data_IF_447855981247
#
_entry.id   IF_447855981247
#
_cell.length_a   1.000
_cell.length_b   1.000
_cell.length_c   1.000
_cell.angle_alpha   90.00
_cell.angle_beta   90.00
_cell.angle_gamma   90.00
#
_symmetry.space_group_name_H-M   'P 1'
#
loop_
_entity.id
_entity.type
_entity.pdbx_description
1 polymer ?
#
# COMPACT_ATOMS: atom_id res chain seq x y z
N UNK A 1 -25.14 -10.15 6.91
CA UNK A 1 -23.59 -9.56 6.80
C UNK A 1 -22.90 -10.81 6.67
N UNK A 2 -21.81 -11.21 5.61
CA UNK A 2 -21.39 -12.13 5.42
C UNK A 2 -20.26 -12.18 6.28
N UNK A 3 -19.72 -13.59 6.58
CA UNK A 3 -18.79 -14.02 7.53
C UNK A 3 -17.16 -13.26 7.59
N UNK A 4 -16.37 -13.06 6.18
CA UNK A 4 -15.27 -12.33 6.18
C UNK A 4 -16.12 -11.01 6.40
N UNK A 5 -16.74 -10.14 6.11
CA UNK A 5 -17.29 -8.94 6.68
C UNK A 5 -17.63 -8.74 8.39
N UNK A 6 -18.19 -9.57 8.66
CA UNK A 6 -18.28 -9.51 10.20
C UNK A 6 -16.96 -9.83 10.67
N UNK A 7 -15.93 -10.61 10.31
CA UNK A 7 -14.69 -10.73 10.98
C UNK A 7 -13.68 -9.09 10.89
N UNK A 8 -14.14 -8.18 9.88
CA UNK A 8 -13.38 -7.02 9.81
C UNK A 8 -14.34 -5.86 10.79
N UNK A 9 -15.58 -6.20 10.75
CA UNK A 9 -16.38 -4.90 11.75
C UNK A 9 -16.01 -5.86 13.35
N UNK A 10 -16.17 -6.85 13.62
CA UNK A 10 -15.78 -7.32 14.93
C UNK A 10 -14.10 -6.89 15.62
N UNK A 11 -13.23 -6.54 14.44
CA UNK A 11 -11.72 -6.25 14.59
C UNK A 11 -11.91 -4.72 14.86
N UNK A 12 -13.25 -4.06 14.01
CA UNK A 12 -12.83 -2.45 13.98
C UNK A 12 -13.69 -1.86 15.71
N UNK A 13 -14.93 -2.72 16.12
CA UNK A 13 -15.40 -2.63 17.67
C UNK A 13 -14.39 -2.88 18.42
N UNK A 14 -13.46 -3.65 18.70
CA UNK A 14 -12.27 -4.13 19.31
C UNK A 14 -11.31 -3.13 19.43
N UNK A 15 -11.20 -2.44 18.32
CA UNK A 15 -9.80 -1.28 18.33
C UNK A 15 -10.69 -0.12 19.02
N UNK A 16 -12.11 0.27 18.40
CA UNK A 16 -12.71 1.62 18.83
C UNK A 16 -12.42 1.41 20.09
N UNK A 17 -12.55 0.50 20.86
CA UNK A 17 -12.30 0.57 21.91
C UNK A 17 -11.39 0.95 23.10
N UNK A 18 -10.85 0.69 22.24
CA UNK A 18 -9.23 1.07 22.94
C UNK A 18 -8.68 2.52 22.86
N UNK A 19 -9.68 2.81 21.37
CA UNK A 19 -9.00 4.59 21.24
C UNK A 19 -9.58 5.66 22.02
N UNK A 20 -10.93 5.36 22.93
CA UNK A 20 -11.52 6.39 23.12
C UNK A 20 -10.98 6.29 24.45
N UNK A 21 -10.28 5.77 25.43
CA UNK A 21 -10.43 5.34 26.43
C UNK A 21 -11.77 4.92 27.16
N UNK A 22 -12.80 4.44 26.02
CA UNK A 22 -14.20 3.81 27.10
C UNK A 22 -13.56 2.05 27.24
N UNK A 23 -13.22 1.67 28.48
CA UNK A 23 -13.28 0.37 29.15
C UNK A 23 -14.82 0.01 28.16
N UNK A 24 -15.04 -1.02 27.58
CA UNK A 24 -16.22 -1.92 27.21
C UNK A 24 -16.96 -2.39 28.86
N UNK A 25 -17.66 -2.26 28.72
CA UNK A 25 -18.76 -2.68 29.66
C UNK A 25 -18.37 -4.54 29.59
N UNK A 26 -18.60 -5.25 30.44
CA UNK A 26 -18.19 -6.54 30.51
C UNK A 26 -19.32 -7.54 29.69
N UNK A 27 -20.48 -6.65 29.54
CA UNK A 27 -21.52 -7.67 28.35
C UNK A 27 -21.08 -7.19 27.16
N UNK A 28 -20.76 -6.03 26.62
CA UNK A 28 -20.36 -5.67 25.39
C UNK A 28 -18.85 -6.36 25.41
N UNK A 29 -18.11 -6.94 26.28
CA UNK A 29 -16.53 -7.19 25.86
C UNK A 29 -17.04 -9.11 25.88
N UNK A 30 -17.51 -9.36 26.19
CA UNK A 30 -18.52 -10.85 26.35
C UNK A 30 -18.84 -11.04 25.00
N UNK A 31 -19.92 -10.04 24.70
CA UNK A 31 -20.27 -10.46 23.19
C UNK A 31 -19.51 -10.27 22.01
N UNK A 32 -18.64 -9.28 21.84
CA UNK A 32 -17.51 -9.53 20.50
C UNK A 32 -16.65 -10.62 21.07
N UNK A 33 -16.36 -10.95 21.70
CA UNK A 33 -15.76 -12.28 22.40
C UNK A 33 -16.64 -13.51 21.86
N UNK A 34 -17.96 -13.67 22.25
CA UNK A 34 -18.76 -14.66 21.92
C UNK A 34 -18.59 -14.87 20.57
N UNK A 35 -19.16 -13.30 19.86
CA UNK A 35 -18.96 -13.49 18.42
C UNK A 35 -17.43 -14.01 17.54
N UNK A 36 -16.57 -13.49 18.05
CA UNK A 36 -15.34 -13.65 17.87
C UNK A 36 -15.54 -15.70 17.94
N UNK A 37 -15.86 -16.37 18.74
CA UNK A 37 -15.71 -17.41 19.12
C UNK A 37 -16.70 -18.50 18.21
N UNK A 38 -17.63 -17.62 17.82
CA UNK A 38 -18.60 -18.13 16.56
C UNK A 38 -17.90 -18.26 15.25
N UNK A 39 -17.48 -16.96 15.07
CA UNK A 39 -16.74 -16.91 13.78
C UNK A 39 -15.73 -18.30 13.33
N UNK A 40 -14.80 -18.51 14.54
CA UNK A 40 -13.65 -18.81 14.49
C UNK A 40 -13.93 -20.70 14.29
N UNK A 41 -15.38 -21.13 15.23
CA UNK A 41 -15.69 -22.31 15.19
C UNK A 41 -16.71 -22.79 14.05
N UNK A 42 -17.26 -21.41 13.48
CA UNK A 42 -17.89 -21.14 12.13
C UNK A 42 -17.10 -21.67 10.99
N UNK A 43 -15.80 -22.94 10.36
CA UNK A 43 -15.38 -23.25 9.72
C UNK A 43 -14.50 -22.20 9.26
N UNK A 44 -12.83 -22.32 9.90
CA UNK A 44 -11.70 -21.45 9.47
C UNK A 44 -11.39 -21.70 8.17
N UNK A 45 -12.26 -22.67 7.73
CA UNK A 45 -12.01 -23.14 5.89
C UNK A 45 -12.75 -21.64 4.98
N UNK A 46 -13.59 -21.19 5.49
CA UNK A 46 -14.28 -19.94 4.48
C UNK A 46 -13.82 -18.32 4.64
N UNK A 47 -13.18 -18.11 6.09
CA UNK A 47 -12.45 -17.18 5.89
C UNK A 47 -11.58 -16.82 5.09
N UNK A 48 -11.20 -16.00 4.43
CA UNK A 48 -10.10 -15.91 3.56
C UNK A 48 -9.17 -15.36 4.77
N UNK A 49 -7.51 -15.13 4.26
CA UNK A 49 -6.92 -14.57 5.27
C UNK A 49 -6.60 -12.95 5.94
N UNK A 50 -7.26 -12.54 5.16
CA UNK A 50 -7.40 -11.15 5.65
C UNK A 50 -8.49 -11.14 6.98
N UNK A 51 -9.56 -12.28 6.94
CA UNK A 51 -10.54 -11.70 7.88
C UNK A 51 -10.22 -12.58 9.10
N UNK A 52 -9.28 -13.88 8.52
CA UNK A 52 -8.16 -14.60 10.00
C UNK A 52 -7.71 -13.76 10.49
N UNK A 53 -6.79 -12.68 9.64
CA UNK A 53 -5.96 -11.49 10.39
C UNK A 53 -6.67 -10.41 11.04
N UNK A 54 -8.08 -10.13 10.56
CA UNK A 54 -9.21 -9.37 11.56
C UNK A 54 -9.40 -10.00 12.65
N UNK A 55 -10.00 -10.95 12.87
CA UNK A 55 -9.93 -11.88 14.27
C UNK A 55 -8.92 -12.21 15.02
N UNK A 56 -7.54 -12.10 14.45
CA UNK A 56 -6.34 -12.28 15.69
C UNK A 56 -6.09 -10.81 15.94
N UNK A 57 -6.37 -9.93 15.14
CA UNK A 57 -6.15 -8.48 15.97
C UNK A 57 -7.30 -8.40 16.78
N UNK A 58 -8.83 -8.40 16.60
CA UNK A 58 -9.32 -8.46 17.75
C UNK A 58 -9.44 -9.46 18.87
N UNK A 59 -8.90 -10.02 19.07
CA UNK A 59 -8.39 -11.14 19.87
C UNK A 59 -7.65 -10.51 21.02
N UNK A 60 -6.77 -9.94 20.51
CA UNK A 60 -5.32 -9.00 20.62
C UNK A 60 -5.66 -8.27 21.30
N UNK A 61 -6.78 -7.21 20.77
CA UNK A 61 -7.34 -5.74 21.26
C UNK A 61 -8.10 -6.11 22.45
N UNK A 62 -8.19 -7.25 22.39
CA UNK A 62 -9.79 -8.14 23.64
C UNK A 62 -8.77 -8.75 24.78
N UNK A 63 -7.55 -8.52 24.54
CA UNK A 63 -6.38 -9.46 25.37
C UNK A 63 -6.37 -10.76 25.85
N UNK A 64 -7.18 -11.03 24.82
CA UNK A 64 -6.84 -13.14 24.24
C UNK A 64 -5.80 -13.24 23.77
N UNK A 65 -4.65 -13.09 24.18
CA UNK A 65 -3.22 -12.75 23.54
C UNK A 65 -3.15 -14.57 23.02
N UNK A 66 -3.24 -15.38 23.65
CA UNK A 66 -2.87 -16.78 23.01
C UNK A 66 -3.60 -17.60 22.29
N UNK A 67 -4.77 -17.45 21.99
CA UNK A 67 -5.24 -17.14 20.77
C UNK A 67 -5.50 -16.30 20.06
N UNK A 68 -5.15 -15.14 20.01
CA UNK A 68 -4.86 -14.10 18.80
C UNK A 68 -3.54 -14.72 18.24
N UNK A 69 -2.33 -15.15 19.30
CA UNK A 69 -1.12 -16.29 18.65
C UNK A 69 -1.01 -17.68 17.77
N UNK A 70 -1.99 -18.25 18.52
CA UNK A 70 -2.36 -19.33 17.65
C UNK A 70 -3.07 -19.13 16.19
N UNK A 71 -3.62 -18.00 16.01
CA UNK A 71 -4.64 -18.11 15.13
C UNK A 71 -3.51 -17.11 13.95
N UNK A 72 -2.62 -16.24 14.69
CA UNK A 72 -1.59 -16.47 13.62
C UNK A 72 -0.70 -17.22 13.11
N UNK A 73 -0.15 -18.31 13.47
CA UNK A 73 0.29 -19.46 13.17
C UNK A 73 -0.17 -19.69 12.56
N UNK A 74 -1.58 -19.90 12.56
CA UNK A 74 -2.47 -20.50 11.36
C UNK A 74 -2.11 -19.51 9.83
N UNK A 75 -2.01 -18.37 10.53
CA UNK A 75 -1.81 -17.27 9.20
C UNK A 75 -0.29 -17.67 8.50
N UNK A 76 0.64 -17.60 8.85
CA UNK A 76 1.91 -17.57 8.65
C UNK A 76 2.24 -18.76 8.31
N UNK A 77 1.46 -20.15 8.87
CA UNK A 77 1.68 -21.14 7.70
C UNK A 77 1.36 -21.53 6.32
N UNK A 78 0.18 -20.03 6.06
CA UNK A 78 0.02 -20.33 4.84
C UNK A 78 0.78 -18.86 3.49
N UNK A 79 2.25 -18.41 4.08
CA UNK A 79 2.68 -17.37 3.76
C UNK A 79 3.22 -18.40 2.66
N UNK A 80 3.63 -17.26 1.36
CA UNK A 80 3.90 -17.92 0.21
C UNK A 80 4.94 -17.02 -0.09
N UNK A 81 6.31 -17.29 -0.38
CA UNK A 81 8.12 -16.86 -0.19
C UNK A 81 8.08 -17.13 -1.86
N UNK A 82 8.96 -15.97 -2.53
CA UNK A 82 9.65 -16.09 -3.78
C UNK A 82 10.64 -16.21 -3.29
N UNK A 83 11.43 -17.42 -3.85
CA UNK A 83 12.70 -17.92 -3.87
C UNK A 83 14.01 -16.77 -3.97
N UNK A 84 13.58 -16.42 -4.92
CA UNK A 84 14.71 -15.27 -5.82
C UNK A 84 14.68 -14.41 -5.19
N UNK A 85 13.64 -13.37 -4.56
CA UNK A 85 13.35 -12.18 -4.09
C UNK A 85 13.48 -12.08 -2.66
N UNK A 86 13.01 -13.11 -2.05
CA UNK A 86 13.03 -13.39 -0.60
C UNK A 86 11.72 -12.60 -0.37
N UNK A 87 10.74 -12.00 -1.43
CA UNK A 87 9.15 -11.41 -1.14
C UNK A 87 7.97 -12.59 -0.23
N UNK A 88 7.50 -12.27 0.79
CA UNK A 88 6.54 -13.02 0.95
C UNK A 88 5.47 -12.43 1.34
N UNK A 89 4.14 -13.46 0.90
CA UNK A 89 2.68 -12.64 0.84
C UNK A 89 1.82 -12.85 1.21
N UNK A 90 0.81 -13.32 1.05
CA UNK A 90 -0.05 -14.24 1.43
C UNK A 90 -1.57 -14.10 0.86
N UNK A 91 -2.21 -15.03 -0.25
CA UNK A 91 -3.20 -14.81 -0.91
C UNK A 91 -4.43 -14.07 -0.35
N UNK A 92 -5.09 -12.91 -1.00
CA UNK A 92 -6.75 -12.41 -0.75
C UNK A 92 -7.71 -13.32 -1.09
N UNK A 93 -7.32 -15.06 -1.08
CA UNK A 93 -8.45 -16.10 -2.10
C UNK A 93 -9.46 -15.78 -2.62
N UNK A 94 -10.00 -15.59 -3.86
CA UNK A 94 -10.80 -15.76 -4.41
C UNK A 94 -11.79 -16.67 -4.43
N UNK A 95 -13.24 -16.58 -2.74
CA UNK A 95 -13.84 -18.21 -2.59
C UNK A 95 -15.50 -17.40 -3.28
N UNK A 96 -15.53 -16.16 -4.06
CA UNK A 96 -17.09 -15.97 -4.60
C UNK A 96 -16.95 -14.62 -5.94
N UNK A 97 -15.95 -14.08 -6.24
CA UNK A 97 -15.98 -13.09 -6.73
C UNK A 97 -16.66 -11.77 -6.63
N UNK A 98 -18.01 -12.02 -5.99
CA UNK A 98 -19.07 -10.75 -5.35
C UNK A 98 -18.20 -10.05 -4.18
N UNK A 99 -18.02 -10.68 -3.31
CA UNK A 99 -16.83 -10.06 -2.03
C UNK A 99 -15.50 -9.61 -2.12
N UNK A 100 -14.76 -10.17 -3.54
CA UNK A 100 -13.71 -9.58 -3.89
C UNK A 100 -13.43 -8.52 -4.60
N UNK A 101 -14.81 -8.28 -5.51
CA UNK A 101 -14.99 -7.44 -5.78
C UNK A 101 -15.46 -6.04 -5.19
N UNK A 102 -16.65 -6.29 -4.10
CA UNK A 102 -17.05 -5.16 -3.32
C UNK A 102 -16.32 -5.10 -2.09
N UNK A 103 -15.49 -5.55 -1.68
CA UNK A 103 -13.91 -5.08 -1.08
C UNK A 103 -12.80 -4.91 -1.24
N UNK A 104 -12.90 -4.93 -2.77
CA UNK A 104 -11.46 -4.61 -3.61
C UNK A 104 -10.19 -5.24 -3.20
N UNK A 105 -10.68 -6.96 -2.50
CA UNK A 105 -9.82 -7.65 -1.86
C UNK A 105 -8.40 -7.79 -2.70
N UNK A 106 -7.15 -7.77 -2.28
CA UNK A 106 -6.24 -7.79 -3.27
C UNK A 106 -5.25 -8.74 -2.63
N UNK A 107 -4.12 -8.97 -2.79
CA UNK A 107 -2.69 -9.79 -1.73
C UNK A 107 -2.13 -8.99 -1.38
N UNK A 108 -2.09 -7.69 -2.18
CA UNK A 108 -1.87 -6.09 -1.29
C UNK A 108 -1.94 -5.86 0.20
N UNK A 109 -3.30 -5.57 -0.08
CA UNK A 109 -4.14 -5.55 1.01
C UNK A 109 -3.90 -6.55 2.42
N UNK A 110 -4.19 -7.74 1.88
CA UNK A 110 -4.03 -8.98 2.70
C UNK A 110 -2.97 -9.01 3.46
N UNK A 111 -1.64 -8.96 3.28
CA UNK A 111 -0.46 -8.93 3.23
C UNK A 111 -0.14 -8.31 4.16
N UNK A 112 -0.45 -6.69 3.86
CA UNK A 112 -0.32 -5.47 4.40
C UNK A 112 -0.98 -5.90 5.89
N UNK A 113 -1.79 -6.31 6.08
CA UNK A 113 -2.74 -6.52 7.31
C UNK A 113 -2.09 -7.26 7.90
N UNK A 114 -1.47 -8.44 7.67
CA UNK A 114 -0.47 -9.45 8.64
C UNK A 114 0.42 -9.08 9.02
N UNK A 115 0.68 -7.83 8.04
CA UNK A 115 2.15 -7.47 8.35
C UNK A 115 2.02 -6.20 9.55
N UNK A 116 1.07 -5.83 9.91
CA UNK A 116 -0.11 -4.97 11.09
C UNK A 116 0.16 -5.85 11.86
N UNK A 117 -0.84 -7.16 12.00
CA UNK A 117 -0.66 -8.54 13.19
C UNK A 117 1.04 -8.08 13.71
N UNK A 118 1.55 -9.15 12.72
CA UNK A 118 2.86 -9.61 12.71
C UNK A 118 3.95 -8.01 14.16
N UNK A 119 3.49 -6.97 13.16
CA UNK A 119 4.33 -6.09 13.75
C UNK A 119 3.76 -5.40 15.35
N UNK A 120 2.36 -5.94 15.82
CA UNK A 120 1.73 -5.46 17.23
C UNK A 120 2.23 -6.93 18.12
N UNK A 121 1.65 -7.96 17.33
CA UNK A 121 2.21 -9.33 17.95
C UNK A 121 3.55 -10.15 17.90
N UNK A 122 3.99 -10.01 17.63
CA UNK A 122 5.50 -10.63 17.06
C UNK A 122 6.42 -9.85 16.02
N UNK A 123 7.12 -8.87 16.61
CA UNK A 123 7.80 -7.67 15.80
C UNK A 123 9.09 -8.55 15.13
N UNK A 124 9.49 -9.63 15.96
CA UNK A 124 10.93 -10.69 15.25
C UNK A 124 9.89 -11.59 14.56
N UNK A 125 8.90 -11.97 14.22
CA UNK A 125 8.71 -12.93 13.07
C UNK A 125 9.36 -13.02 12.00
N UNK A 126 10.02 -14.34 11.29
CA UNK A 126 10.79 -14.45 10.63
C UNK A 126 10.37 -14.06 8.89
N UNK A 127 9.01 -14.19 8.73
CA UNK A 127 7.95 -13.54 7.59
C UNK A 127 8.57 -12.14 7.62
N UNK A 128 8.51 -11.21 8.59
CA UNK A 128 8.15 -10.24 8.17
C UNK A 128 8.85 -9.15 7.43
N UNK A 129 10.27 -9.28 7.63
CA UNK A 129 10.94 -9.00 6.12
C UNK A 129 10.71 -8.95 5.30
N UNK A 130 9.94 -10.22 4.88
CA UNK A 130 10.00 -11.15 3.73
C UNK A 130 8.75 -10.02 3.43
N UNK A 131 8.02 -10.35 4.25
CA UNK A 131 6.38 -9.41 3.93
C UNK A 131 6.09 -7.90 3.76
N UNK A 132 7.41 -7.52 4.58
CA UNK A 132 7.66 -6.33 3.76
C UNK A 132 8.33 -5.24 2.32
N UNK A 133 9.49 -6.48 2.13
CA UNK A 133 10.03 -6.52 1.13
C UNK A 133 8.89 -6.79 -0.06
N UNK A 134 7.75 -8.03 0.31
CA UNK A 134 6.99 -7.99 -0.76
C UNK A 134 6.37 -6.54 -0.78
N UNK A 135 5.45 -5.67 0.03
CA UNK A 135 4.96 -4.36 -0.13
C UNK A 135 5.60 -3.38 -0.82
N UNK A 136 7.11 -3.37 -0.55
CA UNK A 136 7.47 -2.40 -0.99
C UNK A 136 7.66 -2.53 -2.68
N UNK A 137 8.08 -4.36 -3.22
CA UNK A 137 8.20 -4.30 -4.03
C UNK A 137 6.40 -3.76 -5.50
N UNK A 138 5.49 -4.23 -4.12
CA UNK A 138 4.39 -3.88 -5.01
C UNK A 138 4.17 -2.24 -5.05
N UNK A 139 4.93 -1.25 -5.18
CA UNK A 139 4.94 0.20 -4.93
C UNK A 139 4.80 0.81 -6.21
N UNK A 140 3.98 1.28 -6.92
CA UNK A 140 3.76 2.10 -7.99
C UNK A 140 3.87 3.58 -7.75
N UNK A 141 4.04 4.31 -8.78
CA UNK A 141 4.23 5.71 -8.60
C UNK A 141 4.07 6.35 -7.40
N UNK A 142 2.98 6.18 -7.02
CA UNK A 142 2.45 7.30 -5.82
C UNK A 142 1.45 6.23 -5.12
N UNK A 143 1.96 5.14 -5.04
CA UNK A 143 0.79 4.29 -4.13
C UNK A 143 1.02 3.06 -4.53
N UNK A 144 0.22 1.99 -4.40
CA UNK A 144 -0.27 0.23 -4.52
C UNK A 144 -1.27 0.38 -5.23
N UNK A 145 -0.89 0.70 -6.33
CA UNK A 145 -2.82 0.64 -7.38
C UNK A 145 -3.83 1.24 -6.76
N UNK A 146 -4.64 0.86 -5.62
CA UNK A 146 -5.93 1.62 -5.43
C UNK A 146 -5.59 2.23 -3.97
N UNK A 147 -6.67 3.36 -3.63
CA UNK A 147 -6.31 3.87 -2.57
C UNK A 147 -6.56 2.86 -1.23
N UNK A 148 -7.38 1.79 -1.54
CA UNK A 148 -7.69 0.98 -0.76
C UNK A 148 -6.24 0.07 0.15
N UNK A 149 -5.20 -0.14 -1.28
CA UNK A 149 -4.05 -1.06 -0.70
C UNK A 149 -3.30 -0.01 -0.39
N UNK A 150 -3.02 1.28 -1.03
CA UNK A 150 -2.51 2.24 -0.52
C UNK A 150 -2.38 2.97 0.91
N UNK A 151 -3.40 2.95 1.49
CA UNK A 151 -4.15 2.81 2.34
C UNK A 151 -3.44 1.83 3.95
N UNK A 152 -3.75 0.68 3.54
CA UNK A 152 -2.86 -0.37 4.34
C UNK A 152 -1.80 -0.71 4.55
N UNK A 153 -1.43 -0.52 2.76
CA UNK A 153 0.34 -0.66 3.09
C UNK A 153 0.88 0.57 3.58
N UNK A 154 0.33 1.74 4.03
CA UNK A 154 1.20 2.86 4.34
C UNK A 154 1.09 2.56 5.98
N UNK A 155 -0.16 1.70 6.48
CA UNK A 155 -0.42 1.73 7.78
C UNK A 155 0.22 0.57 8.15
N UNK A 156 0.78 -0.41 7.69
CA UNK A 156 1.27 -1.64 7.91
C UNK A 156 2.91 -1.13 8.09
N UNK A 157 3.24 -0.39 7.06
CA UNK A 157 4.89 -0.16 7.01
C UNK A 157 5.13 0.65 7.75
N UNK A 158 4.18 1.91 8.55
CA UNK A 158 4.20 2.73 9.86
C UNK A 158 4.16 1.47 11.04
N UNK A 159 3.56 0.65 11.11
CA UNK A 159 3.26 -0.48 11.74
C UNK A 159 4.87 -0.91 12.20
N UNK A 160 5.19 -1.24 11.15
CA UNK A 160 6.52 -2.15 11.21
C UNK A 160 7.92 -1.17 11.60
N UNK A 161 7.73 -0.02 11.12
CA UNK A 161 8.47 0.97 11.60
C UNK A 161 8.73 1.16 13.21
N UNK A 162 7.37 1.35 13.99
CA UNK A 162 7.29 1.44 14.82
C UNK A 162 7.89 0.44 15.52
N UNK A 163 7.28 -0.60 15.61
CA UNK A 163 7.58 -1.64 15.95
C UNK A 163 9.28 -2.33 15.73
N UNK A 164 9.75 -1.94 15.11
CA UNK A 164 11.15 -1.97 14.91
C UNK A 164 12.04 -0.91 15.71
N UNK A 165 11.50 0.30 15.61
CA UNK A 165 12.42 0.95 16.84
C UNK A 165 12.09 1.10 18.27
N UNK A 166 11.08 0.08 18.40
CA UNK A 166 10.88 -0.26 19.99
C UNK A 166 11.83 -1.77 20.52
N UNK A 167 12.30 -2.10 19.08
CA UNK A 167 13.27 -3.62 19.28
C UNK A 167 14.53 -3.19 19.23
N UNK A 168 14.92 -2.15 18.42
CA UNK A 168 16.35 -2.00 18.23
C UNK A 168 16.59 -0.72 19.23
N UNK A 169 16.38 -0.27 20.06
CA UNK A 169 16.70 0.64 21.07
C UNK A 169 17.14 2.35 20.31
N UNK A 170 17.46 3.07 21.01
CA UNK A 170 18.17 4.58 20.59
C UNK A 170 19.30 4.40 20.00
N UNK A 171 20.25 3.35 19.55
CA UNK A 171 21.48 3.18 18.81
C UNK A 171 21.62 4.27 18.17
N UNK A 172 22.49 4.76 18.12
CA UNK A 172 23.10 5.77 16.66
C UNK A 172 23.68 5.34 15.99
N UNK A 173 23.38 4.66 14.10
CA UNK A 173 24.03 4.25 13.10
C UNK A 173 24.55 5.31 12.31
N UNK A 174 26.27 4.87 12.04
CA UNK A 174 26.72 6.26 11.46
C UNK A 174 26.29 5.66 9.57
N UNK A 175 26.60 6.28 9.08
CA UNK A 175 26.40 6.16 7.15
C UNK A 175 27.59 7.27 6.02
N UNK A 176 27.79 6.86 5.68
CA UNK A 176 28.94 7.40 4.34
C UNK A 176 27.83 7.20 3.14
N UNK A 177 27.80 8.16 2.31
CA UNK A 177 26.98 8.15 1.07
C UNK A 177 28.30 8.67 -0.03
N UNK A 178 28.14 7.37 -0.99
CA UNK A 178 29.81 8.18 -1.98
C UNK A 178 28.97 7.69 -3.58
N UNK A 179 29.56 9.06 -3.96
CA UNK A 179 28.88 8.86 -5.23
C UNK A 179 30.49 8.70 -6.58
N UNK A 180 30.36 7.44 -7.29
CA UNK A 180 31.87 7.51 -7.99
C UNK A 180 32.91 7.48 -6.99
N UNK A 181 32.98 6.90 -6.07
CA UNK A 181 33.76 7.24 -5.01
C UNK A 181 34.50 8.07 -4.31
N UNK A 182 33.55 9.35 -4.62
CA UNK A 182 33.52 10.78 -3.40
C UNK A 182 32.38 10.49 -2.87
N UNK A 183 33.01 10.70 -1.60
CA UNK A 183 32.23 11.00 -0.31
C UNK A 183 31.00 11.97 -0.82
N UNK A 184 30.33 12.32 -0.92
CA UNK A 184 29.15 13.13 -0.69
C UNK A 184 28.24 13.65 0.46
N UNK A 185 27.89 12.79 1.48
CA UNK A 185 27.54 12.77 2.97
C UNK A 185 28.03 12.01 3.52
N UNK A 186 28.09 12.21 5.19
CA UNK A 186 28.06 11.31 6.36
C UNK A 186 27.87 11.98 7.47
N UNK A 187 27.55 11.08 8.31
CA UNK A 187 26.63 11.44 9.46
C UNK A 187 26.25 10.44 10.51
N UNK A 188 25.39 10.39 11.57
CA UNK A 188 24.92 9.62 12.22
C UNK A 188 23.41 9.87 12.41
N UNK A 189 22.89 8.90 12.30
CA UNK A 189 21.06 9.08 12.63
C UNK A 189 21.09 8.21 13.47
N UNK A 190 19.97 8.76 14.38
CA UNK A 190 19.35 7.90 15.66
C UNK A 190 18.00 6.80 15.14
N UNK A 191 17.45 6.17 15.39
CA UNK A 191 16.14 5.78 14.99
C UNK A 191 15.41 6.37 15.18
N UNK A 192 15.08 7.22 16.25
CA UNK A 192 14.23 8.50 16.10
C UNK A 192 14.15 9.46 15.44
N UNK A 193 15.45 9.73 14.62
CA UNK A 193 15.99 10.64 13.45
C UNK A 193 14.59 10.39 12.42
N UNK A 194 14.22 11.97 12.32
CA UNK A 194 13.17 12.05 10.77
C UNK A 194 14.46 11.38 9.37
N UNK A 195 13.69 11.24 8.43
CA UNK A 195 14.38 11.00 7.36
C UNK A 195 15.30 12.06 6.76
N UNK A 196 16.88 11.66 6.52
CA UNK A 196 17.21 12.41 5.95
C UNK A 196 17.25 12.50 4.26
N UNK A 197 17.60 13.77 3.63
CA UNK A 197 17.17 13.63 2.30
C UNK A 197 18.90 14.28 1.44
N UNK A 198 19.46 13.19 0.97
CA UNK A 198 20.70 13.56 0.30
C UNK A 198 20.77 14.34 -0.84
N UNK A 199 20.73 15.52 -1.34
CA UNK A 199 20.84 15.67 -2.21
C UNK A 199 21.98 15.50 -3.59
N UNK A 200 22.21 14.55 -4.25
CA UNK A 200 23.09 13.94 -4.95
C UNK A 200 23.62 15.25 -6.63
N UNK A 201 24.56 16.14 -6.26
CA UNK A 201 25.16 16.92 -6.78
C UNK A 201 25.61 16.20 -8.41
N UNK A 202 24.55 16.99 -9.56
CA UNK A 202 24.97 16.42 -10.95
C UNK A 202 26.22 16.41 -11.20
N UNK A 203 27.59 17.34 -10.72
CA UNK A 203 28.60 17.66 -11.19
C UNK A 203 29.34 16.73 -10.83
N UNK A 204 29.05 15.65 -9.70
CA UNK A 204 29.66 14.68 -9.69
C UNK A 204 29.18 12.76 -9.98
N UNK A 205 28.19 13.30 -11.11
CA UNK A 205 27.47 12.28 -12.15
C UNK A 205 28.02 12.68 -13.74
N UNK A 206 28.90 11.47 -13.69
CA UNK A 206 29.48 11.02 -15.28
C UNK A 206 27.93 10.39 -15.93
N UNK A 207 28.57 10.74 -17.68
CA UNK A 207 27.47 10.29 -18.58
C UNK A 207 27.57 8.99 -18.48
N UNK A 208 26.42 8.39 -18.10
CA UNK A 208 25.64 6.61 -18.69
C UNK A 208 25.62 6.14 -17.34
N UNK A 209 26.66 5.51 -16.85
CA UNK A 209 26.20 4.27 -15.78
C UNK A 209 27.35 5.34 -14.34
N UNK A 210 26.63 5.16 -13.29
CA UNK A 210 26.88 6.10 -11.81
C UNK A 210 27.12 4.85 -10.95
N UNK A 211 28.19 4.98 -10.06
CA UNK A 211 27.69 4.18 -8.95
C UNK A 211 27.60 5.09 -7.65
N UNK A 212 26.43 4.68 -6.90
CA UNK A 212 26.12 5.17 -5.65
C UNK A 212 26.41 4.13 -4.41
N UNK A 213 27.41 4.37 -3.87
CA UNK A 213 27.50 3.47 -2.32
C UNK A 213 26.97 3.80 -1.29
N UNK A 214 26.51 2.94 -0.55
CA UNK A 214 25.63 3.48 0.92
C UNK A 214 26.45 2.68 1.84
N UNK A 215 27.66 2.68 2.87
CA UNK A 215 28.03 2.43 4.01
C UNK A 215 27.64 2.75 5.30
N UNK A 216 26.83 1.62 5.77
CA UNK A 216 26.43 1.86 6.98
C UNK A 216 27.13 0.53 8.26
N UNK A 217 27.28 1.48 9.61
CA UNK A 217 28.04 1.20 10.39
C UNK A 217 27.12 1.25 11.80
N UNK A 218 26.34 0.05 12.49
CA UNK A 218 25.23 0.30 13.19
C UNK A 218 24.75 -1.22 13.21
N UNK A 219 23.24 -1.10 14.80
CA UNK A 219 22.38 -2.29 14.68
C UNK A 219 21.41 -2.35 13.92
N UNK A 220 20.83 -3.06 13.27
CA UNK A 220 19.73 -2.85 12.39
C UNK A 220 19.50 -2.34 10.97
N UNK A 221 18.88 -2.60 10.33
CA UNK A 221 18.51 -2.15 8.59
C UNK A 221 18.49 -0.79 8.38
N UNK A 222 19.92 -0.54 7.58
CA UNK A 222 19.02 1.13 7.09
C UNK A 222 18.75 1.50 5.89
N UNK A 223 17.61 1.43 5.93
CA UNK A 223 16.38 1.46 4.64
C UNK A 223 16.98 3.01 4.18
N UNK A 224 16.77 3.05 2.77
CA UNK A 224 17.42 4.22 1.66
C UNK A 224 15.90 3.87 0.77
N UNK A 225 15.80 5.19 0.15
CA UNK A 225 15.36 5.52 -1.51
C UNK A 225 15.77 5.95 -2.52
N UNK A 226 16.41 5.61 -3.45
CA UNK A 226 17.06 6.80 -4.66
C UNK A 226 15.94 7.21 -5.36
N UNK A 227 16.00 8.35 -5.32
CA UNK A 227 14.91 9.30 -6.53
C UNK A 227 15.46 10.05 -7.03
N UNK A 228 14.70 9.96 -8.39
CA UNK A 228 15.44 10.48 -9.69
C UNK A 228 14.27 11.14 -10.94
N UNK A 229 14.42 12.68 -10.58
CA UNK A 229 13.47 13.03 -11.47
C UNK A 229 13.66 13.61 -12.60
N UNK A 230 13.21 13.80 -13.76
CA UNK A 230 13.31 13.95 -15.32
C UNK A 230 12.36 14.57 -15.78
N UNK A 231 12.53 15.81 -16.28
CA UNK A 231 11.50 16.07 -17.63
C UNK A 231 11.75 15.96 -19.34
N UNK A 232 11.35 14.77 -19.09
CA UNK A 232 11.22 14.61 -21.00
C UNK A 232 9.82 15.18 -21.61
N UNK A 233 10.76 16.18 -22.44
CA UNK A 233 10.17 16.49 -23.60
C UNK A 233 9.71 15.86 -24.81
N UNK A 234 8.01 15.15 -24.28
CA UNK A 234 7.46 14.61 -25.85
C UNK A 234 6.54 14.91 -26.58
N UNK A 235 6.00 14.99 -27.57
CA UNK A 235 4.97 15.49 -28.66
C UNK A 235 4.08 15.35 -27.62
N UNK A 236 3.67 13.46 -27.51
CA UNK A 236 2.80 12.57 -27.03
C UNK A 236 3.20 11.65 -26.47
N UNK A 237 2.07 10.95 -25.14
CA UNK A 237 2.46 10.08 -24.50
C UNK A 237 1.58 8.73 -25.06
N UNK A 238 2.36 7.90 -25.12
CA UNK A 238 1.93 6.55 -25.93
C UNK A 238 0.90 5.97 -24.92
N UNK A 239 -0.28 5.72 -25.55
CA UNK A 239 -1.63 5.05 -24.77
C UNK A 239 -1.05 3.87 -24.34
N UNK A 240 -1.35 3.50 -22.56
CA UNK A 240 -0.97 2.01 -21.90
C UNK A 240 -2.29 1.75 -21.71
N UNK A 241 -2.65 -0.01 -21.13
CA UNK A 241 -3.28 -0.47 -20.22
C UNK A 241 -4.64 -1.05 -21.36
N UNK A 242 -5.70 -1.94 -20.56
CA UNK A 242 -6.57 -2.41 -21.74
C UNK A 242 -7.68 -1.47 -22.19
N UNK A 243 -7.75 -0.35 -20.98
CA UNK A 243 -8.74 0.60 -21.15
C UNK A 243 -8.04 1.66 -22.36
N UNK A 244 -9.23 1.38 -23.33
CA UNK A 244 -9.03 2.77 -24.24
C UNK A 244 -10.21 3.44 -24.43
N UNK A 245 -9.82 4.92 -24.02
CA UNK A 245 -10.42 6.09 -23.83
C UNK A 245 -9.85 6.98 -25.52
N UNK A 246 -10.49 7.24 -26.20
CA UNK A 246 -11.03 7.88 -27.34
C UNK A 246 -11.72 9.33 -26.78
N UNK A 247 -10.88 10.40 -27.52
CA UNK A 247 -11.76 11.76 -27.15
C UNK A 247 -11.65 12.23 -29.00
N UNK A 248 -12.80 12.98 -29.08
CA UNK A 248 -12.74 13.64 -29.99
C UNK A 248 -13.91 15.16 -30.01
N UNK A 249 -13.81 16.14 -31.08
CA UNK A 249 -14.23 17.46 -30.56
C UNK A 249 -15.05 17.44 -31.97
N UNK A 250 -16.43 18.25 -31.69
CA UNK A 250 -17.53 18.59 -32.46
C UNK A 250 -18.02 19.92 -32.50
N UNK A 251 -18.35 20.62 -33.33
CA UNK A 251 -19.36 21.97 -33.32
C UNK A 251 -20.61 21.76 -33.05
N UNK A 252 -21.22 23.18 -33.15
CA UNK A 252 -22.50 22.78 -32.37
C UNK A 252 -23.52 22.02 -32.95
N UNK A 253 -23.07 22.01 -34.34
CA UNK A 253 -24.04 21.59 -35.35
C UNK A 253 -23.59 19.87 -35.59
N UNK A 254 -22.58 19.26 -34.81
CA UNK A 254 -22.60 17.98 -34.41
C UNK A 254 -21.49 17.23 -36.05
N UNK A 255 -20.99 18.66 -36.69
CA UNK A 255 -19.70 17.92 -37.15
C UNK A 255 -18.13 17.97 -36.62
N UNK A 256 -17.28 17.17 -36.76
CA UNK A 256 -16.18 16.93 -36.38
C UNK A 256 -15.55 18.19 -36.75
N UNK A 257 -14.49 18.27 -35.51
CA UNK A 257 -14.05 19.74 -35.33
C UNK A 257 -12.87 20.06 -34.45
N UNK A 258 -11.66 20.86 -35.32
CA UNK A 258 -10.39 20.72 -34.98
C UNK A 258 -10.38 21.96 -33.37
N UNK A 259 -10.08 21.29 -32.37
CA UNK A 259 -9.78 22.57 -31.24
C UNK A 259 -8.95 22.77 -31.40
N UNK A 260 -8.15 23.24 -32.24
CA UNK A 260 -6.79 24.03 -32.24
C UNK A 260 -6.83 25.21 -32.95
N UNK A 261 -8.62 25.21 -33.53
CA UNK A 261 -8.92 26.61 -34.51
C UNK A 261 -10.31 27.03 -33.51
N UNK A 262 -10.73 26.56 -32.39
CA UNK A 262 -11.23 26.88 -31.16
C UNK A 262 -11.73 28.58 -30.87
N UNK A 263 -12.43 29.00 -31.34
CA UNK A 263 -12.50 30.52 -31.06
C UNK A 263 -13.24 31.14 -29.53
N UNK A 264 -12.57 32.06 -29.20
CA UNK A 264 -13.34 32.71 -27.66
C UNK A 264 -14.73 32.61 -27.68
N UNK A 265 -15.57 31.95 -26.42
CA UNK A 265 -16.71 31.54 -26.69
C UNK A 265 -17.39 30.37 -27.44
N UNK A 266 -16.64 30.05 -28.49
CA UNK A 266 -17.26 28.91 -29.15
C UNK A 266 -17.73 27.52 -28.40
N UNK A 267 -18.90 27.31 -28.85
CA UNK A 267 -19.50 25.93 -28.36
C UNK A 267 -18.75 24.89 -29.04
N UNK A 268 -18.29 24.05 -27.94
CA UNK A 268 -17.61 22.61 -28.74
C UNK A 268 -17.94 21.72 -28.06
N UNK A 269 -18.35 20.61 -28.23
CA UNK A 269 -19.23 19.03 -28.16
C UNK A 269 -18.15 18.25 -27.61
N UNK A 270 -17.94 17.64 -26.27
CA UNK A 270 -16.61 16.95 -26.65
C UNK A 270 -17.06 15.18 -26.50
N UNK A 271 -16.83 14.36 -26.62
CA UNK A 271 -17.39 13.23 -27.22
C UNK A 271 -16.06 12.13 -26.84
N UNK A 272 -16.29 11.22 -25.30
CA UNK A 272 -15.73 10.29 -24.81
C UNK A 272 -15.95 8.78 -25.54
N UNK A 273 -15.33 8.20 -25.69
CA UNK A 273 -15.54 6.87 -26.36
C UNK A 273 -14.82 6.04 -25.39
N UNK A 274 -15.20 5.26 -24.89
CA UNK A 274 -15.01 4.06 -24.14
C UNK A 274 -14.63 2.61 -24.48
N UNK A 275 -13.45 1.70 -24.85
CA UNK A 275 -13.58 0.40 -24.94
C UNK A 275 -12.77 -0.19 -23.94
N UNK A 276 -13.37 -1.43 -23.53
CA UNK A 276 -12.58 -1.91 -22.78
C UNK A 276 -13.21 -3.66 -23.01
N UNK A 277 -12.04 -4.85 -23.23
CA UNK A 277 -12.56 -6.16 -23.49
C UNK A 277 -12.68 -6.74 -22.59
N UNK A 278 -13.47 -6.08 -21.30
CA UNK A 278 -13.86 -7.32 -20.25
C UNK A 278 -15.05 -6.05 -19.75
N UNK A 279 -15.65 -7.05 -18.39
CA UNK A 279 -16.50 -6.13 -17.46
C UNK A 279 -15.28 -5.24 -17.15
N UNK A 280 -15.83 -4.35 -16.58
CA UNK A 280 -15.72 -3.21 -15.62
C UNK A 280 -16.14 -2.82 -14.38
N UNK A 281 -15.30 -2.72 -13.36
CA UNK A 281 -15.87 -2.27 -11.67
C UNK A 281 -15.23 -0.74 -11.91
N UNK A 282 -15.60 0.11 -11.27
CA UNK A 282 -15.20 1.02 -10.33
C UNK A 282 -14.36 2.57 -11.52
N UNK A 283 -14.91 2.07 -12.05
CA UNK A 283 -14.48 2.94 -13.39
C UNK A 283 -14.40 4.35 -13.43
N UNK A 284 -13.42 5.26 -13.34
CA UNK A 284 -13.43 6.71 -13.13
C UNK A 284 -12.35 7.47 -14.42
N UNK A 285 -13.16 8.01 -15.11
CA UNK A 285 -12.27 8.76 -16.11
C UNK A 285 -12.41 10.30 -16.26
N UNK A 286 -11.64 10.61 -16.04
CA UNK A 286 -10.56 12.39 -15.79
C UNK A 286 -10.47 12.47 -17.08
N UNK A 287 -11.57 13.19 -17.77
CA UNK A 287 -11.19 14.05 -18.90
C UNK A 287 -10.53 15.63 -18.61
N UNK A 288 -9.26 16.12 -18.40
CA UNK A 288 -8.47 17.31 -18.11
C UNK A 288 -8.76 17.97 -19.26
N UNK A 289 -9.42 19.31 -19.30
CA UNK A 289 -9.54 20.11 -20.41
C UNK A 289 -8.53 20.98 -20.68
N UNK A 290 -8.64 20.88 -21.75
CA UNK A 290 -7.20 22.14 -22.76
C UNK A 290 -7.20 23.48 -21.71
N UNK A 291 -5.70 23.57 -21.61
CA UNK A 291 -5.72 25.39 -20.20
C UNK A 291 -5.75 25.83 -21.84
N UNK A 292 -6.89 26.87 -21.44
CA UNK A 292 -6.69 28.25 -22.12
C UNK A 292 -5.53 29.02 -22.36
N UNK A 293 -4.53 28.57 -22.71
CA UNK A 293 -3.40 29.13 -23.20
C UNK A 293 -2.99 29.84 -24.37
N UNK A 294 -3.36 31.04 -24.60
CA UNK A 294 -3.41 31.91 -25.89
C UNK A 294 -4.58 31.86 -26.89
N UNK A 295 -5.57 32.00 -26.63
CA UNK A 295 -6.53 32.56 -27.32
C UNK A 295 -6.00 33.95 -27.86
N UNK A 296 -5.80 34.22 -29.14
CA UNK A 296 -5.82 35.48 -29.63
C UNK A 296 -6.76 36.33 -29.90
#
# INVERSE_FOLDING_TARGET
MDVNTRAFALYALARAAQYEGVTLDEESAAFILDQITVLRDFNNAQLNTFSQTALALALWEMGEETAAQDLLDEILATAETNAQTGATHWSGANHDGYYHNKTMASDTRTTAFVVTAMSQMRPTADELPGAVRYLLGRRQAQGWGTTNETAFAILALTDYLLAQRTTQGDAPFNYTVQVNGQTVAQGSLTPTAESITIPLPLDLLDTGANEITLIHDGVGPLYYALRNEWYLAQTSIEAAGSLTVKRTYWDAEGEPFDIANAEAGQLVLVRLEVTNPEDLSYVIIEDKLPGVRGLK
#
